data_IF_526774476486
#
_entry.id   IF_526774476486
#
_cell.length_a   1.000
_cell.length_b   1.000
_cell.length_c   1.000
_cell.angle_alpha   90.00
_cell.angle_beta   90.00
_cell.angle_gamma   90.00
#
_symmetry.space_group_name_H-M   'P 1'
#
loop_
_entity.id
_entity.type
_entity.pdbx_description
1 polymer ?
#
# COMPACT_ATOMS: atom_id res chain seq x y z
N UNK A 1 14.94 29.45 -5.01
CA UNK A 1 14.24 29.00 -6.44
C UNK A 1 14.13 27.64 -6.96
N UNK A 2 15.72 27.02 -6.41
CA UNK A 2 16.09 25.85 -6.26
C UNK A 2 15.42 24.71 -6.06
N UNK A 3 15.11 25.07 -4.40
CA UNK A 3 14.24 24.17 -3.46
C UNK A 3 12.51 23.73 -4.38
N UNK A 4 12.00 24.53 -4.63
CA UNK A 4 10.81 24.41 -4.93
C UNK A 4 10.42 23.03 -6.33
N UNK A 5 11.22 22.93 -6.82
CA UNK A 5 10.85 22.07 -7.82
C UNK A 5 11.58 20.49 -7.65
N UNK A 6 12.28 20.45 -6.99
CA UNK A 6 12.73 18.75 -6.35
C UNK A 6 11.48 17.77 -5.74
N UNK A 7 10.66 18.12 -5.00
CA UNK A 7 9.67 17.06 -4.75
C UNK A 7 8.74 16.88 -6.11
N UNK A 8 8.11 17.69 -6.76
CA UNK A 8 7.98 17.93 -8.02
C UNK A 8 8.99 16.59 -9.35
N UNK A 9 9.90 16.86 -9.59
CA UNK A 9 10.55 16.04 -10.06
C UNK A 9 10.66 14.67 -9.70
N UNK A 10 10.78 14.37 -8.71
CA UNK A 10 10.70 13.25 -7.55
C UNK A 10 9.47 12.52 -7.99
N UNK A 11 8.35 13.11 -7.88
CA UNK A 11 7.45 12.47 -8.31
C UNK A 11 7.09 12.01 -9.86
N UNK A 12 7.56 12.63 -10.73
CA UNK A 12 7.36 12.57 -11.98
C UNK A 12 8.18 11.34 -12.65
N UNK A 13 9.41 11.21 -11.68
CA UNK A 13 10.28 9.59 -11.94
C UNK A 13 9.50 8.98 -11.31
N UNK A 14 9.10 8.61 -10.24
CA UNK A 14 8.12 7.79 -9.67
C UNK A 14 7.21 6.87 -10.64
N UNK A 15 6.38 8.10 -11.22
CA UNK A 15 5.05 7.95 -11.93
C UNK A 15 5.81 7.66 -13.11
N UNK A 16 6.96 7.98 -13.97
CA UNK A 16 7.05 7.51 -15.29
C UNK A 16 7.81 5.99 -14.80
N UNK A 17 8.34 5.42 -13.86
CA UNK A 17 9.22 4.52 -13.60
C UNK A 17 7.63 3.57 -13.46
N UNK A 18 7.04 3.29 -12.72
CA UNK A 18 5.43 2.61 -12.45
C UNK A 18 5.03 2.53 -13.45
N UNK A 19 4.94 3.68 -14.74
CA UNK A 19 4.33 3.77 -16.27
C UNK A 19 5.47 2.71 -16.59
N UNK A 20 6.19 2.54 -16.86
CA UNK A 20 7.58 1.73 -17.42
C UNK A 20 7.07 0.13 -16.69
N UNK A 21 7.31 0.54 -15.75
CA UNK A 21 7.19 -1.44 -15.15
C UNK A 21 5.51 -2.13 -15.51
N UNK A 22 4.54 -1.19 -15.28
CA UNK A 22 3.40 -1.60 -15.71
C UNK A 22 3.54 -2.11 -17.40
N UNK A 23 3.85 -1.66 -18.46
CA UNK A 23 4.09 -1.98 -19.48
C UNK A 23 5.28 -3.06 -19.90
N UNK A 24 5.97 -2.88 -19.13
CA UNK A 24 7.35 -3.85 -18.86
C UNK A 24 5.96 -5.61 -18.74
N UNK A 25 5.75 -5.54 -17.00
CA UNK A 25 5.55 -6.62 -16.99
C UNK A 25 4.06 -7.07 -16.77
N UNK A 26 2.95 -5.97 -17.06
CA UNK A 26 1.58 -6.50 -17.66
C UNK A 26 1.27 -6.02 -19.22
N UNK A 27 1.91 -5.54 -19.68
CA UNK A 27 1.68 -4.99 -21.10
C UNK A 27 0.89 -3.78 -21.37
N UNK A 28 0.11 -3.14 -20.01
CA UNK A 28 -0.38 -2.22 -19.66
C UNK A 28 0.00 -0.61 -19.83
N UNK A 29 -0.40 -0.07 -20.61
CA UNK A 29 0.11 1.04 -21.30
C UNK A 29 -0.90 2.15 -20.53
N UNK A 30 -0.07 3.41 -19.50
CA UNK A 30 -0.65 4.02 -18.39
C UNK A 30 0.05 5.48 -18.77
N UNK A 31 -0.66 6.15 -18.67
CA UNK A 31 -0.15 7.87 -18.90
C UNK A 31 0.30 8.36 -17.32
N UNK A 32 1.22 8.17 -17.32
CA UNK A 32 2.23 8.60 -16.06
C UNK A 32 1.94 10.09 -15.11
N UNK A 33 1.09 10.65 -16.30
CA UNK A 33 0.22 12.18 -15.38
C UNK A 33 -1.10 11.82 -15.00
N UNK A 34 -1.87 9.97 -14.85
CA UNK A 34 -2.88 10.40 -15.14
C UNK A 34 -3.18 9.06 -13.38
N UNK A 35 -1.59 8.33 -13.48
CA UNK A 35 -1.53 7.88 -11.96
C UNK A 35 -1.43 8.43 -10.64
N UNK A 36 -2.61 8.51 -10.03
CA UNK A 36 -2.34 9.40 -8.44
C UNK A 36 -1.73 8.34 -7.29
N UNK A 37 -0.87 8.93 -6.75
CA UNK A 37 -0.04 8.20 -5.64
C UNK A 37 -0.82 8.03 -4.80
N UNK A 38 -1.31 6.94 -3.85
CA UNK A 38 -2.13 6.35 -3.32
C UNK A 38 -1.78 6.57 -1.39
N UNK A 39 -0.41 5.82 -1.39
CA UNK A 39 0.47 5.82 -0.39
C UNK A 39 2.02 5.54 -1.06
N UNK A 40 2.52 5.13 0.32
CA UNK A 40 4.00 5.11 0.35
C UNK A 40 4.73 4.35 1.59
N UNK A 41 5.29 2.90 1.37
CA UNK A 41 5.86 1.96 2.10
C UNK A 41 7.20 2.09 2.56
N UNK A 42 7.35 2.17 3.56
CA UNK A 42 9.20 2.18 4.32
C UNK A 42 9.70 0.05 5.08
N UNK A 43 10.10 -0.51 4.32
CA UNK A 43 9.82 -1.90 4.98
C UNK A 43 10.66 -1.62 6.49
N UNK A 44 10.08 -2.72 7.26
CA UNK A 44 11.17 -2.41 8.38
C UNK A 44 12.58 -2.61 8.91
N UNK A 45 13.19 -2.08 9.40
CA UNK A 45 14.79 -2.29 9.84
C UNK A 45 15.32 -3.71 9.63
N UNK A 46 14.76 -4.43 9.71
CA UNK A 46 14.72 -6.12 9.78
C UNK A 46 14.86 -6.71 8.72
N UNK A 47 14.21 -6.37 7.25
CA UNK A 47 13.95 -6.90 6.24
C UNK A 47 15.50 -6.44 5.55
N UNK A 48 16.13 -7.47 4.94
CA UNK A 48 16.94 -7.59 3.82
C UNK A 48 17.16 -6.83 2.72
N UNK A 49 16.18 -6.44 2.55
CA UNK A 49 16.10 -5.71 1.50
C UNK A 49 15.07 -4.40 1.41
N UNK A 50 15.56 -3.42 1.75
CA UNK A 50 14.75 -1.86 2.10
C UNK A 50 14.81 -0.65 0.86
N UNK A 51 13.76 -1.17 -0.26
CA UNK A 51 13.02 -0.58 -0.67
C UNK A 51 12.06 0.26 -0.41
N UNK A 52 11.84 1.49 -0.27
CA UNK A 52 11.10 2.68 -0.27
C UNK A 52 10.09 2.44 -1.48
N UNK A 53 8.50 1.79 -1.52
CA UNK A 53 7.85 1.77 -2.18
C UNK A 53 6.69 2.62 -2.67
N UNK A 54 6.60 3.49 -3.41
CA UNK A 54 5.05 4.06 -3.98
C UNK A 54 3.92 3.44 -4.79
N UNK A 55 3.02 3.50 -3.85
CA UNK A 55 1.63 3.23 -4.85
C UNK A 55 0.95 3.99 -5.19
N UNK A 56 0.64 3.31 -6.52
CA UNK A 56 -0.17 4.43 -7.53
C UNK A 56 -1.86 3.62 -7.58
N UNK A 57 -2.64 4.50 -7.89
CA UNK A 57 -3.75 3.91 -8.44
C UNK A 57 -3.57 4.84 -9.95
N UNK A 58 -4.55 3.60 -10.88
CA UNK A 58 -4.81 4.06 -12.10
C UNK A 58 -6.34 3.43 -12.73
N UNK A 59 -6.99 3.62 -13.45
CA UNK A 59 -7.83 3.46 -14.20
C UNK A 59 -6.95 2.80 -15.40
N UNK A 60 -7.43 0.95 -15.13
CA UNK A 60 -6.72 0.05 -16.21
C UNK A 60 -7.28 0.31 -17.80
N UNK A 61 -6.38 0.47 -18.72
CA UNK A 61 -6.88 0.76 -20.20
C UNK A 61 -7.67 -0.57 -20.55
N UNK A 62 -8.90 -0.06 -21.65
CA UNK A 62 -9.60 -1.52 -21.92
C UNK A 62 -8.53 -1.98 -22.54
N UNK A 63 -8.34 -3.16 -22.77
CA UNK A 63 -7.41 -4.53 -23.39
C UNK A 63 -6.94 -5.68 -22.12
N UNK A 64 -6.90 -6.51 -22.91
CA UNK A 64 -6.25 -7.69 -22.64
C UNK A 64 -4.62 -7.59 -21.53
N UNK A 65 -4.71 -7.85 -20.53
CA UNK A 65 -3.03 -7.77 -19.83
C UNK A 65 -2.64 -8.76 -20.24
N UNK A 66 -1.05 -8.47 -20.36
CA UNK A 66 0.05 -9.66 -21.52
C UNK A 66 1.04 -9.25 -20.15
N UNK A 67 1.00 -10.65 -19.99
CA UNK A 67 2.41 -10.62 -19.13
C UNK A 67 3.56 -10.78 -19.52
N UNK A 68 4.23 -10.53 -18.50
CA UNK A 68 6.09 -10.78 -19.30
C UNK A 68 6.30 -12.47 -19.23
N UNK A 69 6.01 -13.25 -18.44
CA UNK A 69 6.41 -14.77 -18.30
C UNK A 69 7.22 -14.90 -17.50
N UNK A 70 8.12 -13.54 -17.27
CA UNK A 70 9.38 -13.66 -15.80
C UNK A 70 8.83 -13.27 -14.64
N UNK A 71 8.40 -11.90 -13.61
CA UNK A 71 8.39 -11.75 -12.75
C UNK A 71 6.54 -12.15 -12.38
N UNK A 72 5.86 -12.03 -13.60
CA UNK A 72 4.60 -12.47 -13.08
C UNK A 72 4.18 -13.24 -14.20
N UNK A 73 3.80 -14.16 -13.57
CA UNK A 73 3.05 -15.68 -13.82
C UNK A 73 1.96 -16.02 -13.92
N UNK A 74 1.02 -15.14 -13.38
CA UNK A 74 -0.61 -14.73 -13.36
C UNK A 74 -0.94 -13.76 -13.53
N UNK A 75 -2.09 -13.63 -13.93
CA UNK A 75 -3.14 -12.18 -13.74
C UNK A 75 -4.65 -13.17 -13.83
N UNK A 76 -5.54 -11.52 -12.92
CA UNK A 76 -6.98 -12.32 -12.97
C UNK A 76 -7.25 -10.66 -12.38
N UNK A 77 -8.46 -10.17 -13.07
CA UNK A 77 -9.46 -9.17 -12.38
C UNK A 77 -10.60 -9.87 -11.63
N UNK A 78 -10.07 -9.05 -10.22
CA UNK A 78 -10.82 -9.71 -8.96
C UNK A 78 -11.04 -8.07 -8.16
N UNK A 79 -12.19 -8.18 -7.96
CA UNK A 79 -12.03 -6.92 -6.11
C UNK A 79 -12.06 -6.98 -5.37
N UNK A 80 -11.48 -6.29 -4.56
CA UNK A 80 -10.75 -6.18 -3.64
C UNK A 80 -11.10 -7.17 -2.28
N UNK A 81 -12.81 -6.87 -1.82
CA UNK A 81 -13.25 -8.18 -1.03
C UNK A 81 -12.92 -9.59 -1.28
N UNK A 82 -12.96 -9.66 -2.74
CA UNK A 82 -12.51 -10.74 -2.94
C UNK A 82 -11.36 -11.95 -2.43
N UNK A 83 -10.04 -10.79 -3.17
CA UNK A 83 -9.03 -11.10 -2.57
C UNK A 83 -8.48 -11.26 -1.10
N UNK A 84 -9.37 -10.02 -0.56
CA UNK A 84 -9.39 -10.11 1.83
C UNK A 84 -9.71 -11.51 1.98
N UNK A 85 -11.10 -12.03 1.38
CA UNK A 85 -11.65 -13.59 1.50
C UNK A 85 -10.71 -14.86 1.12
N UNK A 86 -10.76 -14.76 -0.17
CA UNK A 86 -9.24 -16.06 0.04
C UNK A 86 -7.64 -15.75 0.38
N UNK A 87 -7.68 -14.44 1.31
CA UNK A 87 -6.31 -14.64 2.15
C UNK A 87 -6.72 -14.90 3.31
N UNK A 88 -8.26 -14.77 3.49
CA UNK A 88 -8.30 -14.96 5.34
C UNK A 88 -8.76 -16.64 5.03
N UNK A 89 -9.40 -17.42 3.55
CA UNK A 89 -9.29 -19.25 3.62
C UNK A 89 -8.09 -19.29 3.43
N UNK A 90 -6.74 -18.56 3.54
CA UNK A 90 -5.14 -19.23 3.42
C UNK A 90 -5.06 -19.73 1.91
N UNK A 91 -6.27 -19.09 0.90
CA UNK A 91 -5.64 -19.58 -0.05
C UNK A 91 -4.93 -19.08 -1.07
N UNK A 92 -4.44 -17.40 -1.12
CA UNK A 92 -3.53 -16.88 -1.26
C UNK A 92 -2.51 -16.13 -0.01
N UNK A 93 -1.26 -15.39 -0.39
CA UNK A 93 -0.34 -14.90 0.48
C UNK A 93 -0.53 -13.58 -0.12
N UNK A 94 -0.85 -12.47 0.99
CA UNK A 94 -0.64 -11.43 0.75
C UNK A 94 0.55 -10.71 1.60
N UNK A 95 1.10 -9.53 1.13
CA UNK A 95 1.99 -8.67 2.12
C UNK A 95 1.62 -7.60 2.55
N UNK A 96 2.05 -7.31 3.80
CA UNK A 96 1.31 -6.11 4.58
C UNK A 96 0.68 -5.07 3.92
N UNK A 97 1.27 -4.14 3.03
CA UNK A 97 1.26 -3.39 2.25
C UNK A 97 -0.34 -3.32 1.37
N UNK A 98 0.08 -4.75 0.58
CA UNK A 98 -1.19 -4.72 -0.23
C UNK A 98 -2.22 -5.49 0.69
N UNK A 99 -2.58 -5.77 1.52
CA UNK A 99 -3.26 -6.25 2.63
C UNK A 99 -4.24 -4.73 2.85
N UNK A 100 -3.10 -4.00 3.69
CA UNK A 100 -3.83 -2.75 4.12
C UNK A 100 -4.72 -1.76 2.59
N UNK A 101 -3.70 -2.29 0.91
CA UNK A 101 -4.17 -1.31 0.13
C UNK A 101 -5.70 -2.30 0.20
N UNK A 102 -5.99 -3.04 -0.33
CA UNK A 102 -6.71 -4.15 -0.41
C UNK A 102 -8.31 -3.39 0.92
N UNK A 103 -7.85 -3.40 2.03
CA UNK A 103 -8.68 -2.95 2.90
C UNK A 103 -9.51 -1.63 2.08
N UNK A 104 -8.00 -0.71 2.20
CA UNK A 104 -8.62 0.45 1.96
C UNK A 104 -9.51 1.21 0.40
N UNK A 105 -9.39 -0.07 -0.44
CA UNK A 105 -10.18 -0.40 -1.43
C UNK A 105 -11.19 -1.00 -1.74
N UNK A 106 -11.63 -1.87 -0.51
CA UNK A 106 -12.88 -2.76 -0.33
C UNK A 106 -13.79 -1.78 0.00
N UNK A 107 -13.67 -0.74 0.88
CA UNK A 107 -14.67 0.62 1.21
C UNK A 107 -15.13 1.03 0.02
N UNK A 108 -15.27 1.17 -1.27
CA UNK A 108 -15.65 1.31 -2.77
C UNK A 108 -16.03 0.38 -3.36
N UNK A 109 -17.33 0.69 -3.82
CA UNK A 109 -18.15 -0.30 -4.19
C UNK A 109 -18.00 0.07 -5.94
N UNK A 110 -17.77 0.74 -6.20
CA UNK A 110 -17.51 1.51 -7.67
C UNK A 110 -15.81 2.47 -7.99
N UNK A 111 -15.00 1.98 -9.40
CA UNK A 111 -14.22 2.61 -9.55
C UNK A 111 -14.48 4.40 -9.73
N UNK A 112 -16.06 4.76 -9.56
CA UNK A 112 -16.19 5.86 -9.68
C UNK A 112 -16.35 6.82 -8.24
N UNK A 113 -16.68 6.13 -7.13
CA UNK A 113 -16.75 6.28 -5.76
C UNK A 113 -15.59 6.26 -5.58
N UNK A 114 -14.27 5.54 -6.18
CA UNK A 114 -13.04 5.75 -5.57
C UNK A 114 -12.50 6.79 -6.22
N UNK A 115 -12.69 7.00 -7.54
CA UNK A 115 -12.03 8.20 -8.34
C UNK A 115 -12.16 9.27 -7.55
N UNK A 116 -13.56 9.72 -7.16
CA UNK A 116 -13.87 10.86 -6.54
C UNK A 116 -13.45 11.19 -5.01
N UNK A 117 -13.19 9.78 -4.37
CA UNK A 117 -12.47 9.85 -3.28
C UNK A 117 -10.93 10.43 -3.16
N UNK A 118 -10.35 9.80 -4.33
CA UNK A 118 -9.38 10.54 -4.53
C UNK A 118 -9.39 11.91 -4.86
N UNK A 119 -9.91 12.73 -5.05
CA UNK A 119 -9.84 14.36 -5.34
C UNK A 119 -9.03 14.88 -3.89
N UNK A 120 -9.24 14.26 -2.89
CA UNK A 120 -9.58 14.63 -1.13
C UNK A 120 -8.24 13.78 -0.89
N UNK A 121 -7.57 12.75 -1.71
CA UNK A 121 -7.28 11.48 -0.87
C UNK A 121 -5.58 12.28 -0.14
N UNK A 122 -5.74 11.69 1.27
CA UNK A 122 -4.41 12.18 1.39
C UNK A 122 -3.52 10.81 1.89
N UNK A 123 -2.39 11.19 0.91
CA UNK A 123 -1.43 10.27 0.94
C UNK A 123 -0.43 9.52 2.09
N UNK A 124 -0.62 8.73 2.73
CA UNK A 124 0.03 8.35 3.54
C UNK A 124 1.24 7.70 3.73
N UNK A 125 2.19 7.92 4.51
CA UNK A 125 3.50 6.99 4.68
C UNK A 125 3.60 5.96 5.85
N UNK A 126 3.86 4.72 5.58
CA UNK A 126 3.68 3.42 6.01
C UNK A 126 5.04 2.81 6.21
N UNK A 127 5.88 3.94 7.52
CA UNK A 127 6.88 3.20 7.92
C UNK A 127 6.72 1.83 8.96
N UNK A 128 7.18 0.75 8.39
CA UNK A 128 6.91 -0.12 9.64
C UNK A 128 7.92 -0.66 11.09
N UNK A 129 6.83 -0.66 11.65
CA UNK A 129 7.79 -1.22 13.11
C UNK A 129 7.44 -2.53 13.53
N UNK A 130 8.25 -3.28 13.35
CA UNK A 130 7.65 -5.11 13.61
C UNK A 130 8.22 -5.15 15.83
N UNK A 131 7.09 -5.34 16.35
CA UNK A 131 6.83 -5.82 17.37
C UNK A 131 6.24 -7.31 17.69
N UNK A 132 6.99 -7.59 18.51
CA UNK A 132 5.98 -9.08 19.16
C UNK A 132 5.44 -8.65 20.96
N UNK A 133 4.35 -9.49 21.20
CA UNK A 133 3.71 -9.88 22.20
C UNK A 133 2.62 -11.37 22.09
N UNK A 134 2.87 -11.76 23.26
CA UNK A 134 2.37 -13.19 23.68
C UNK A 134 2.64 -14.08 21.92
N UNK A 135 3.74 -14.19 21.83
CA UNK A 135 4.25 -15.04 20.52
C UNK A 135 3.12 -14.42 19.52
N UNK A 136 2.47 -12.88 19.76
CA UNK A 136 1.65 -12.68 17.58
C UNK A 136 3.05 -11.28 17.95
N UNK A 137 3.01 -11.60 16.10
CA UNK A 137 3.68 -10.44 15.07
C UNK A 137 2.49 -8.91 15.47
N UNK A 138 3.27 -7.86 15.27
CA UNK A 138 2.38 -6.70 14.90
C UNK A 138 3.31 -5.99 14.45
N UNK A 139 2.65 -5.55 13.17
CA UNK A 139 3.56 -4.62 12.74
C UNK A 139 2.30 -2.84 12.86
N UNK A 140 3.14 -2.03 13.77
CA UNK A 140 2.85 -1.04 13.95
C UNK A 140 3.42 0.30 12.93
N UNK A 141 2.34 1.21 12.80
CA UNK A 141 2.91 2.17 12.25
C UNK A 141 2.84 3.97 12.38
N UNK A 142 3.24 4.62 12.01
CA UNK A 142 2.76 6.19 12.36
C UNK A 142 1.07 6.55 12.87
N UNK A 143 1.61 7.10 14.12
CA UNK A 143 0.28 7.14 15.12
C UNK A 143 -0.33 5.85 15.77
N UNK A 144 0.44 5.17 16.11
CA UNK A 144 0.18 3.66 17.00
C UNK A 144 0.70 4.82 18.14
N UNK A 145 0.00 4.51 19.01
CA UNK A 145 0.99 4.61 20.88
C UNK A 145 1.83 3.69 20.93
N UNK A 146 1.89 2.62 20.49
CA UNK A 146 3.40 1.73 20.69
C UNK A 146 4.47 1.89 19.58
N UNK A 147 4.23 2.29 18.36
CA UNK A 147 4.99 2.67 17.58
C UNK A 147 6.25 3.83 18.37
N UNK A 148 7.62 3.54 17.65
CA UNK A 148 8.84 4.04 18.43
C UNK A 148 9.22 3.42 19.26
N UNK A 149 8.22 3.20 20.32
CA UNK A 149 8.90 2.26 21.49
C UNK A 149 8.73 1.24 21.57
N UNK A 150 8.15 0.33 20.34
CA UNK A 150 8.10 -1.14 20.18
C UNK A 150 7.54 -1.61 21.11
N UNK A 151 6.43 -1.07 22.13
CA UNK A 151 5.77 -1.56 23.00
C UNK A 151 3.91 -1.93 22.58
N UNK A 152 3.71 -2.80 21.79
CA UNK A 152 1.73 -2.75 21.97
C UNK A 152 1.17 -3.13 22.65
N UNK A 153 1.38 -3.09 23.49
CA UNK A 153 0.45 -2.90 24.88
C UNK A 153 0.05 -1.92 25.97
N UNK A 154 0.78 -0.62 25.62
CA UNK A 154 0.61 0.36 25.26
C UNK A 154 -0.82 0.90 25.12
N UNK A 155 -1.01 2.18 25.75
CA UNK A 155 -2.89 2.44 25.91
C UNK A 155 -2.58 3.45 25.10
N UNK A 156 -3.71 3.63 24.29
CA UNK A 156 -3.85 4.71 23.48
C UNK A 156 -4.61 4.55 22.31
N UNK A 157 -3.95 5.90 21.23
CA UNK A 157 -4.39 5.31 19.63
C UNK A 157 -3.47 4.34 19.14
N UNK A 158 -4.20 3.74 17.64
CA UNK A 158 -4.42 2.02 17.20
C UNK A 158 -3.90 2.57 15.63
N UNK A 159 -2.62 2.35 15.18
CA UNK A 159 -2.11 1.94 13.76
C UNK A 159 -1.59 0.95 13.74
N UNK A 160 -2.07 -0.36 13.55
CA UNK A 160 -1.20 -1.67 13.08
C UNK A 160 -1.70 -2.69 12.69
N UNK A 161 -1.44 -3.81 12.22
CA UNK A 161 -1.38 -5.10 11.76
C UNK A 161 -0.82 -6.03 12.67
N UNK A 162 -2.00 -7.00 13.22
CA UNK A 162 -1.47 -8.24 13.59
C UNK A 162 -1.28 -9.25 12.31
N UNK A 163 -0.57 -9.82 12.49
CA UNK A 163 -0.25 -10.86 11.87
C UNK A 163 -0.44 -12.45 12.14
N UNK A 164 -1.82 -12.32 12.46
CA UNK A 164 -1.92 -13.70 13.36
C UNK A 164 -2.34 -14.69 12.38
N UNK A 165 -1.32 -16.25 12.36
CA UNK A 165 -1.51 -17.42 11.33
C UNK A 165 -3.26 -17.42 10.99
N UNK A 166 -4.11 -17.59 12.48
CA UNK A 166 -5.41 -17.24 12.26
C UNK A 166 -6.16 -16.49 11.66
N UNK A 167 -5.88 -15.44 11.34
CA UNK A 167 -6.02 -14.17 10.38
C UNK A 167 -5.88 -12.71 10.71
N UNK A 168 -5.43 -12.45 9.74
CA UNK A 168 -4.94 -11.20 9.78
C UNK A 168 -5.95 -9.85 10.35
N UNK A 169 -5.66 -8.80 11.34
CA UNK A 169 -6.63 -8.34 11.50
C UNK A 169 -5.95 -6.68 11.81
N UNK A 170 -6.42 -5.50 10.81
CA UNK A 170 -6.06 -4.36 10.77
C UNK A 170 -6.75 -3.25 12.16
N UNK A 171 -6.17 -2.64 12.59
CA UNK A 171 -6.66 -1.69 13.70
C UNK A 171 -6.56 -0.37 13.12
N UNK A 172 -7.09 0.70 13.38
CA UNK A 172 -6.84 2.11 13.09
C UNK A 172 -8.25 2.65 14.31
N UNK A 173 -7.80 3.50 14.87
CA UNK A 173 -8.80 4.64 15.65
C UNK A 173 -7.80 5.97 15.50
N UNK A 174 -6.70 6.32 15.28
CA UNK A 174 -6.12 7.51 14.46
C UNK A 174 -6.79 7.83 13.21
N UNK A 175 -6.14 9.41 12.96
CA UNK A 175 -6.79 10.20 11.41
C UNK A 175 -5.35 9.63 10.48
N UNK A 176 -6.09 9.69 9.34
CA UNK A 176 -4.70 9.59 8.24
C UNK A 176 -3.80 10.52 8.67
N UNK A 177 -2.24 10.56 9.05
CA UNK A 177 -1.12 11.77 8.70
C UNK A 177 -1.11 12.02 7.22
N UNK A 178 -0.95 12.98 6.76
CA UNK A 178 -0.19 13.13 5.83
C UNK A 178 1.33 12.78 5.52
N UNK A 179 1.79 11.91 4.60
CA UNK A 179 3.28 11.92 4.18
C UNK A 179 4.42 13.41 4.37
N UNK A 180 5.09 13.43 5.93
CA UNK A 180 5.56 14.02 5.77
C UNK A 180 6.69 14.62 4.61
N UNK A 181 6.53 15.73 4.39
CA UNK A 181 7.65 16.23 3.51
C UNK A 181 9.33 16.91 4.19
N UNK A 182 10.32 15.31 3.73
CA UNK A 182 11.20 15.47 3.79
C UNK A 182 12.00 16.39 2.79
#
# INVERSE_FOLDING_TARGET
DYLADQPTNLSIAERRAASREAAEEAGLTLDPLRLKRFSHWTPPLQAHKRFSTAFFIAEAPRGAVTIDDGEIRDHRWVTPTRVLSEHDDHNIELAPPTFITLLQLARYRTVTELRDAMTGWVVESYATQVAEVDEHIVALYHGDVGYGTGDPTAEGGRHRLWLDPAGWRYERTTDPEPMQRG
#
